data_IF_679118926714
#
_entry.id   IF_679118926714
#
_cell.length_a   1.000
_cell.length_b   1.000
_cell.length_c   1.000
_cell.angle_alpha   90.00
_cell.angle_beta   90.00
_cell.angle_gamma   90.00
#
_symmetry.space_group_name_H-M   'P 1'
#
loop_
_entity.id
_entity.type
_entity.pdbx_description
1 polymer ?
#
# COMPACT_ATOMS: atom_id res chain seq x y z
N UNK A 1 -15.85 -61.19 -6.68
CA UNK A 1 -15.14 -60.29 -7.21
C UNK A 1 -15.22 -58.77 -6.17
N UNK A 2 -13.99 -58.28 -5.82
CA UNK A 2 -14.13 -56.84 -5.23
C UNK A 2 -13.46 -56.48 -6.56
N UNK A 3 -14.20 -54.87 -5.71
CA UNK A 3 -13.01 -53.85 -5.42
C UNK A 3 -13.82 -52.41 -5.98
N UNK A 4 -13.78 -51.69 -4.40
CA UNK A 4 -13.87 -50.42 -4.26
C UNK A 4 -12.75 -49.50 -4.62
N UNK A 5 -13.04 -48.22 -5.49
CA UNK A 5 -12.23 -47.41 -4.91
C UNK A 5 -12.88 -46.12 -5.73
N UNK A 6 -13.00 -44.79 -4.78
CA UNK A 6 -12.80 -44.01 -4.30
C UNK A 6 -13.18 -42.86 -5.34
N UNK A 7 -14.27 -42.04 -5.42
CA UNK A 7 -13.51 -40.61 -5.74
C UNK A 7 -12.44 -40.37 -5.41
N UNK A 8 -12.38 -38.88 -6.32
CA UNK A 8 -12.03 -37.80 -5.66
C UNK A 8 -12.65 -36.39 -6.26
N UNK A 9 -13.00 -35.73 -5.33
CA UNK A 9 -13.63 -34.24 -6.27
C UNK A 9 -12.64 -33.67 -7.70
N UNK A 10 -13.02 -33.62 -8.22
CA UNK A 10 -12.71 -31.98 -8.85
C UNK A 10 -12.45 -30.80 -8.25
N UNK A 11 -11.38 -31.01 -7.91
CA UNK A 11 -10.54 -29.83 -7.04
C UNK A 11 -10.75 -28.54 -8.53
N UNK A 12 -11.48 -27.96 -8.77
CA UNK A 12 -11.81 -26.64 -9.29
C UNK A 12 -11.23 -25.69 -8.87
N UNK A 13 -9.30 -25.84 -9.01
CA UNK A 13 -8.60 -24.81 -8.23
C UNK A 13 -8.82 -23.57 -9.36
N UNK A 14 -9.74 -22.76 -8.49
CA UNK A 14 -9.66 -21.12 -9.05
C UNK A 14 -7.83 -20.97 -9.82
N UNK A 15 -7.91 -20.28 -10.46
CA UNK A 15 -6.62 -19.64 -11.49
C UNK A 15 -6.48 -18.43 -10.54
N UNK A 16 -5.03 -18.85 -9.91
CA UNK A 16 -4.25 -18.27 -9.19
C UNK A 16 -4.32 -16.63 -10.00
N UNK A 17 -5.37 -16.17 -9.93
CA UNK A 17 -5.15 -14.67 -10.53
C UNK A 17 -4.30 -14.03 -10.26
N UNK A 18 -2.61 -13.52 -10.91
CA UNK A 18 -1.78 -13.39 -10.62
C UNK A 18 -2.48 -11.97 -10.09
N UNK A 19 -2.69 -11.53 -8.79
CA UNK A 19 -3.76 -10.23 -8.91
C UNK A 19 -2.44 -8.73 -8.64
N UNK A 20 -2.10 -8.84 -9.91
CA UNK A 20 -1.20 -7.53 -10.13
C UNK A 20 -1.46 -6.64 -11.25
N UNK A 21 -1.37 -5.44 -11.35
CA UNK A 21 -2.03 -4.75 -12.85
C UNK A 21 -1.12 -3.76 -12.58
N UNK A 22 -0.99 -3.10 -13.99
CA UNK A 22 -0.28 -1.96 -14.18
C UNK A 22 -1.24 -0.55 -14.35
N UNK A 23 -0.98 0.38 -13.79
CA UNK A 23 -1.33 1.44 -14.04
C UNK A 23 -1.01 2.75 -14.27
N UNK A 24 -1.32 3.98 -15.11
CA UNK A 24 -0.42 4.77 -15.51
C UNK A 24 -1.27 5.81 -14.33
N UNK A 25 0.38 6.34 -13.64
CA UNK A 25 0.35 7.44 -12.70
C UNK A 25 1.52 8.80 -12.89
N UNK A 26 1.02 9.79 -13.09
CA UNK A 26 1.81 10.86 -13.36
C UNK A 26 2.70 10.85 -14.29
N UNK A 27 1.94 9.84 -15.57
CA UNK A 27 2.61 9.17 -16.40
C UNK A 27 3.79 8.58 -16.29
N UNK A 28 4.07 7.41 -15.26
CA UNK A 28 5.01 5.98 -15.08
C UNK A 28 3.73 5.20 -14.87
N UNK A 29 4.17 4.31 -15.22
CA UNK A 29 3.53 3.16 -15.68
C UNK A 29 4.03 2.04 -14.16
N UNK A 30 3.02 1.89 -13.46
CA UNK A 30 3.84 1.40 -12.14
C UNK A 30 2.94 -0.41 -11.79
N UNK A 31 3.62 -0.61 -11.44
CA UNK A 31 2.47 -2.22 -10.66
C UNK A 31 1.92 -1.87 -9.39
N UNK A 32 1.01 -2.42 -9.14
CA UNK A 32 -0.25 -2.30 -8.21
C UNK A 32 -0.46 -3.70 -7.78
N UNK A 33 -0.69 -4.22 -6.47
CA UNK A 33 -1.44 -5.22 -6.19
C UNK A 33 -2.86 -5.00 -6.38
N UNK A 34 -3.84 -6.14 -5.95
CA UNK A 34 -5.24 -6.20 -5.42
C UNK A 34 -5.82 -5.01 -4.38
N UNK A 35 -4.80 -4.42 -4.25
CA UNK A 35 -5.21 -3.64 -2.87
C UNK A 35 -5.23 -2.18 -3.72
N UNK A 36 -4.42 -2.06 -4.82
CA UNK A 36 -4.05 -0.74 -5.40
C UNK A 36 -2.66 -0.32 -4.46
N UNK A 37 -2.07 -0.43 -3.92
CA UNK A 37 -0.36 -0.54 -3.12
C UNK A 37 0.69 -1.32 -4.33
N UNK A 38 1.48 -0.20 -4.33
CA UNK A 38 3.09 -0.39 -5.17
C UNK A 38 3.35 -1.34 -4.86
N UNK A 39 3.73 -2.54 -5.72
CA UNK A 39 4.16 -3.30 -5.71
C UNK A 39 5.98 -3.11 -5.55
N UNK A 40 6.71 -2.34 -6.12
CA UNK A 40 7.69 -1.99 -6.06
C UNK A 40 7.64 -0.49 -5.67
N UNK A 41 8.64 -1.01 -3.60
CA UNK A 41 8.74 0.35 -3.47
C UNK A 41 9.82 1.47 -3.64
N UNK A 42 10.54 1.23 -4.87
CA UNK A 42 11.42 1.88 -5.25
C UNK A 42 10.99 2.67 -6.42
N UNK A 43 9.51 2.57 -7.01
CA UNK A 43 9.04 2.51 -8.51
C UNK A 43 8.69 4.44 -7.83
N UNK A 44 8.30 4.61 -6.61
CA UNK A 44 7.69 5.82 -5.75
C UNK A 44 8.79 7.02 -6.11
N UNK A 45 7.62 7.95 -6.76
CA UNK A 45 7.96 9.60 -6.45
C UNK A 45 7.45 10.22 -6.08
N UNK A 46 7.60 11.55 -5.67
CA UNK A 46 6.66 12.58 -5.18
C UNK A 46 5.78 13.14 -5.98
N UNK A 47 5.86 12.95 -7.21
CA UNK A 47 4.75 13.24 -8.36
C UNK A 47 3.84 12.11 -8.26
N UNK A 48 3.98 10.82 -8.05
CA UNK A 48 3.28 10.04 -7.97
C UNK A 48 2.03 9.77 -7.26
N UNK A 49 2.96 10.31 -5.92
CA UNK A 49 2.71 10.44 -4.54
C UNK A 49 1.21 11.84 -4.27
N UNK A 50 1.64 12.70 -5.01
CA UNK A 50 0.45 13.75 -5.36
C UNK A 50 -0.27 13.49 -6.01
N UNK A 51 -0.56 12.48 -7.17
CA UNK A 51 -1.28 11.69 -8.18
C UNK A 51 -2.11 11.19 -7.72
N UNK A 52 -1.60 10.03 -6.40
CA UNK A 52 -2.41 9.13 -5.76
C UNK A 52 -3.02 9.95 -4.52
N UNK A 53 -2.77 11.07 -4.08
CA UNK A 53 -3.27 11.72 -3.00
C UNK A 53 -4.67 12.35 -3.56
N UNK A 54 -4.81 12.51 -4.76
CA UNK A 54 -5.54 13.53 -5.35
C UNK A 54 -6.44 12.10 -5.61
N UNK A 55 -6.55 10.72 -5.88
CA UNK A 55 -7.35 9.84 -5.69
C UNK A 55 -8.10 9.73 -4.31
N UNK A 56 -7.45 9.75 -3.61
CA UNK A 56 -7.74 9.67 -2.55
C UNK A 56 -8.47 10.99 -1.78
N UNK A 57 -9.05 11.73 -2.73
CA UNK A 57 -9.65 12.89 -2.12
C UNK A 57 -8.83 13.57 -1.33
N UNK A 58 -7.34 13.84 -1.52
CA UNK A 58 -6.45 14.90 -0.66
C UNK A 58 -5.64 15.70 -1.97
N UNK A 59 -6.60 16.47 -2.36
CA UNK A 59 -6.18 17.93 -3.32
C UNK A 59 -4.39 18.07 -3.43
N UNK A 60 -3.76 18.33 -2.29
CA UNK A 60 -2.99 18.75 -1.50
C UNK A 60 -2.10 18.18 -0.67
N UNK A 61 -0.81 17.66 -1.05
CA UNK A 61 0.00 17.26 0.15
C UNK A 61 1.01 18.55 1.20
N UNK A 62 0.27 19.02 1.98
CA UNK A 62 1.26 19.66 2.51
C UNK A 62 2.25 19.27 3.19
N UNK A 63 2.88 20.10 4.13
CA UNK A 63 4.34 19.92 4.56
C UNK A 63 3.94 18.94 5.72
N UNK A 64 3.06 18.97 6.75
CA UNK A 64 2.59 18.15 7.56
C UNK A 64 2.75 16.46 6.97
N UNK A 65 1.63 16.32 5.73
CA UNK A 65 1.87 14.92 5.03
C UNK A 65 2.85 14.50 4.43
N UNK A 66 3.61 15.35 4.08
CA UNK A 66 5.13 15.10 3.57
C UNK A 66 5.92 14.26 5.40
N UNK A 67 5.88 15.33 5.95
CA UNK A 67 6.80 14.63 6.91
C UNK A 67 5.98 13.13 7.22
N UNK A 68 5.06 12.81 7.29
CA UNK A 68 4.75 11.44 7.76
C UNK A 68 4.65 11.02 6.32
N UNK A 69 4.66 10.89 5.21
CA UNK A 69 5.07 10.08 4.02
C UNK A 69 6.31 9.36 4.05
N UNK A 70 7.42 10.53 3.86
CA UNK A 70 8.91 10.47 3.77
C UNK A 70 9.33 9.83 5.42
N UNK A 71 8.85 10.11 6.49
CA UNK A 71 9.14 8.93 7.50
C UNK A 71 8.92 7.42 7.96
N UNK A 72 7.82 7.44 7.05
CA UNK A 72 6.85 6.05 6.85
C UNK A 72 7.96 5.45 5.92
N UNK A 73 8.17 5.96 4.54
CA UNK A 73 9.20 5.59 3.43
C UNK A 73 10.96 5.32 4.11
N UNK A 74 11.20 6.12 4.75
CA UNK A 74 12.71 5.65 5.69
C UNK A 74 12.69 4.88 6.70
N UNK A 75 11.59 4.88 7.61
CA UNK A 75 11.65 3.96 8.08
C UNK A 75 11.22 2.64 7.90
N UNK A 76 10.67 2.45 6.75
CA UNK A 76 10.65 1.10 5.98
C UNK A 76 11.77 0.85 5.46
N UNK A 77 12.50 1.54 4.21
CA UNK A 77 14.12 1.45 4.38
C UNK A 77 14.57 0.96 4.84
N UNK A 78 14.05 1.38 6.37
CA UNK A 78 15.47 1.33 7.38
C UNK A 78 15.24 -0.29 8.20
N UNK A 79 14.08 -0.55 8.28
CA UNK A 79 13.47 -1.68 9.50
C UNK A 79 12.93 -3.03 8.82
N UNK A 80 12.63 -2.74 7.59
CA UNK A 80 11.90 -3.49 6.51
C UNK A 80 10.24 -3.88 6.79
N UNK A 81 9.77 -2.95 7.77
CA UNK A 81 8.23 -3.04 7.87
C UNK A 81 7.99 -1.34 8.57
N UNK A 82 6.77 -1.38 8.25
CA UNK A 82 6.01 -0.07 9.15
C UNK A 82 6.15 0.07 10.47
N UNK A 83 6.43 0.89 10.85
CA UNK A 83 6.36 1.75 12.11
C UNK A 83 4.66 1.14 13.04
N UNK A 84 5.20 1.56 14.42
CA UNK A 84 3.79 0.94 15.22
C UNK A 84 3.62 2.92 15.17
N UNK A 85 2.22 3.04 16.08
CA UNK A 85 2.09 4.24 15.84
C UNK A 85 2.41 5.33 16.95
N UNK A 86 3.00 4.47 17.76
CA UNK A 86 3.83 5.04 18.73
C UNK A 86 5.27 5.66 18.59
N UNK A 87 6.03 4.70 17.17
CA UNK A 87 6.89 5.05 16.38
C UNK A 87 6.83 6.35 15.81
N UNK A 88 5.49 6.26 15.05
CA UNK A 88 5.44 7.30 13.84
C UNK A 88 5.19 8.40 14.23
N UNK A 89 3.99 8.79 15.32
CA UNK A 89 3.89 9.97 16.34
C UNK A 89 5.33 10.19 17.03
N UNK A 90 6.48 9.43 17.32
CA UNK A 90 7.47 10.26 17.78
C UNK A 90 8.22 10.44 16.84
N UNK A 91 8.65 10.03 15.91
CA UNK A 91 9.25 10.32 14.30
C UNK A 91 8.83 11.54 13.73
N UNK A 92 7.59 11.78 13.77
CA UNK A 92 6.92 12.76 13.12
C UNK A 92 6.50 14.06 14.02
N UNK A 93 6.89 13.71 15.39
CA UNK A 93 6.15 14.66 16.29
C UNK A 93 5.15 15.26 16.54
N UNK A 94 3.86 14.40 15.48
CA UNK A 94 2.74 15.24 15.49
C UNK A 94 1.65 13.94 16.64
N UNK A 95 0.45 14.40 17.26
CA UNK A 95 -0.54 13.42 18.17
C UNK A 95 -0.73 12.66 16.88
N UNK A 96 -1.08 11.37 17.32
CA UNK A 96 -2.19 10.20 16.28
C UNK A 96 -3.06 10.84 15.74
N UNK A 97 -4.20 11.63 16.89
CA UNK A 97 -5.25 12.42 16.41
C UNK A 97 -5.12 13.33 15.44
N UNK A 98 -3.28 14.36 15.15
CA UNK A 98 -3.30 15.68 13.82
C UNK A 98 -2.86 14.44 13.03
N UNK A 99 -2.15 12.72 13.02
CA UNK A 99 -1.86 11.97 11.76
C UNK A 99 -3.28 11.62 11.18
N UNK A 100 -4.19 11.20 11.82
CA UNK A 100 -5.25 10.70 11.40
C UNK A 100 -5.89 11.91 10.93
N UNK A 101 -6.32 12.98 11.49
CA UNK A 101 -6.54 14.48 10.39
C UNK A 101 -5.98 14.39 9.19
N UNK A 102 -5.19 14.40 9.22
CA UNK A 102 -3.84 14.66 7.75
C UNK A 102 -4.63 13.48 6.36
N UNK A 103 -4.84 12.45 7.33
CA UNK A 103 -5.64 11.53 6.41
C UNK A 103 -6.24 10.79 6.89
N UNK A 104 -7.90 11.20 5.65
CA UNK A 104 -8.97 11.11 5.93
C UNK A 104 -9.42 9.68 5.25
N UNK A 105 -9.24 8.40 4.96
CA UNK A 105 -8.52 7.41 4.43
C UNK A 105 -7.92 6.64 5.33
N UNK A 106 -7.43 7.14 6.36
CA UNK A 106 -6.84 6.31 7.50
C UNK A 106 -4.66 6.60 6.34
N UNK A 107 -4.05 5.90 7.60
CA UNK A 107 -2.52 5.69 7.26
C UNK A 107 -2.64 4.18 6.49
#
# INVERSE_FOLDING_TARGET
>A
MAEDKSTPAGNSSRPAGTGRKYRLVAGHKLLFDEEDFLWHPGDWREDIAEALARECSLEKLNDEHWKVIRFLRDFYFQNGRAPLNRQLAKGTEMSMLTIEALFPGGI
#
